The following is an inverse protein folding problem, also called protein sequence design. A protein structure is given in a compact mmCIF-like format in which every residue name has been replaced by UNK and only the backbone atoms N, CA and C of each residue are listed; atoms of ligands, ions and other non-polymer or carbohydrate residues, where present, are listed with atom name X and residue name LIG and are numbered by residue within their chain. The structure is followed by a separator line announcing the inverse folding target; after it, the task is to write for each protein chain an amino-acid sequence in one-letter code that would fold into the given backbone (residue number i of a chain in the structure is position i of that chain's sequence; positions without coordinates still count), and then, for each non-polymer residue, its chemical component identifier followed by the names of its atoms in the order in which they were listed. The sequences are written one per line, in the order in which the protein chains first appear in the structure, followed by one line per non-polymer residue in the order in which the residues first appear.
data_IF_615894812508
#
_entry.id   IF_615894812508
#
_cell.length_a   1.000
_cell.length_b   1.000
_cell.length_c   1.000
_cell.angle_alpha   90.00
_cell.angle_beta   90.00
_cell.angle_gamma   90.00
#
_symmetry.space_group_name_H-M   'P 1'
#
loop_
_entity.id
_entity.type
_entity.pdbx_description
1 polymer ?
#
# COMPACT_ATOMS: atom_id res chain seq x y z
N UNK A 1 -57.90 -11.28 -22.41
CA UNK A 1 -56.80 -9.99 -21.96
C UNK A 1 -55.81 -10.03 -21.07
N UNK A 2 -54.66 -9.79 -21.13
CA UNK A 2 -53.78 -9.24 -20.62
C UNK A 2 -52.92 -10.09 -19.46
N UNK A 3 -51.92 -10.46 -19.81
CA UNK A 3 -50.84 -11.52 -18.76
C UNK A 3 -49.96 -10.17 -18.08
N UNK A 4 -49.49 -11.46 -16.80
CA UNK A 4 -48.29 -10.29 -15.53
C UNK A 4 -47.55 -10.22 -16.66
N UNK A 5 -46.81 -8.41 -16.83
CA UNK A 5 -45.51 -7.92 -16.77
C UNK A 5 -44.41 -8.36 -16.06
N UNK A 6 -43.32 -9.02 -16.63
CA UNK A 6 -41.87 -9.10 -15.67
C UNK A 6 -41.48 -7.35 -15.43
N UNK A 7 -41.44 -7.30 -14.38
CA UNK A 7 -40.71 -5.56 -14.09
C UNK A 7 -39.22 -5.95 -14.74
N UNK A 8 -38.57 -4.93 -15.05
CA UNK A 8 -37.05 -4.96 -15.43
C UNK A 8 -36.20 -4.94 -14.10
N UNK A 9 -35.68 -6.01 -14.13
CA UNK A 9 -34.38 -5.90 -12.91
C UNK A 9 -33.19 -4.70 -13.10
N UNK A 10 -33.16 -3.80 -12.30
CA UNK A 10 -32.57 -2.57 -12.37
C UNK A 10 -31.02 -3.18 -11.95
N UNK A 11 -29.51 -3.17 -12.88
CA UNK A 11 -28.60 -3.70 -12.58
C UNK A 11 -28.07 -2.54 -11.96
N UNK A 12 -27.45 -2.62 -10.46
CA UNK A 12 -26.95 -1.94 -9.83
C UNK A 12 -25.53 -1.21 -10.35
N UNK A 13 -25.11 -0.32 -10.21
CA UNK A 13 -23.95 -0.13 -10.80
C UNK A 13 -22.70 -0.46 -10.10
N UNK A 14 -22.02 -1.09 -10.91
CA UNK A 14 -20.83 -1.62 -10.03
C UNK A 14 -20.03 -0.27 -9.73
N UNK A 15 -19.63 -0.29 -7.95
CA UNK A 15 -19.05 0.21 -7.52
C UNK A 15 -17.28 0.04 -8.35
N UNK A 16 -16.79 0.88 -8.91
CA UNK A 16 -15.78 1.47 -9.42
C UNK A 16 -14.88 1.43 -7.44
N UNK A 17 -14.24 0.23 -7.46
CA UNK A 17 -13.31 0.18 -6.11
C UNK A 17 -12.51 0.70 -7.01
N UNK A 18 -11.63 2.00 -5.61
CA UNK A 18 -10.87 2.94 -5.58
C UNK A 18 -9.49 2.30 -6.34
N UNK A 19 -8.93 2.94 -8.15
CA UNK A 19 -8.16 2.34 -8.33
C UNK A 19 -6.85 2.74 -7.70
N UNK A 20 -6.22 1.19 -7.18
CA UNK A 20 -5.05 1.76 -6.17
C UNK A 20 -3.84 2.27 -7.51
N UNK A 21 -3.39 3.14 -7.73
CA UNK A 21 -2.36 3.47 -8.37
C UNK A 21 -1.21 2.57 -7.63
N UNK A 22 -0.27 2.34 -9.06
CA UNK A 22 0.76 1.00 -8.87
C UNK A 22 1.67 1.38 -8.13
N UNK A 23 1.88 0.66 -7.17
CA UNK A 23 3.08 0.44 -6.20
C UNK A 23 4.22 0.50 -7.20
N UNK A 24 5.32 1.24 -6.77
CA UNK A 24 6.53 0.62 -7.92
C UNK A 24 7.76 0.66 -7.65
N UNK A 25 8.49 0.08 -8.20
CA UNK A 25 10.05 -0.67 -8.04
C UNK A 25 10.84 0.62 -8.18
N UNK A 26 11.73 1.36 -7.61
CA UNK A 26 12.98 2.22 -8.15
C UNK A 26 14.68 1.76 -6.87
N UNK A 27 15.20 2.24 -7.80
CA UNK A 27 16.52 2.78 -7.11
C UNK A 27 16.78 3.42 -6.28
N UNK A 28 15.55 4.43 -5.88
CA UNK A 28 15.26 5.48 -4.43
C UNK A 28 14.38 5.61 -4.04
N UNK A 29 14.27 6.42 -2.93
CA UNK A 29 13.05 6.65 -2.18
C UNK A 29 12.80 8.07 -3.36
N UNK A 30 11.07 7.88 -3.83
CA UNK A 30 10.93 9.52 -4.64
C UNK A 30 10.20 10.37 -3.98
N UNK A 31 10.65 11.78 -4.00
CA UNK A 31 10.07 12.82 -3.20
C UNK A 31 8.67 12.85 -3.22
N UNK A 32 7.99 13.26 -2.36
CA UNK A 32 6.30 13.17 -1.79
C UNK A 32 6.01 11.33 -1.12
N UNK A 33 6.74 10.62 -1.63
CA UNK A 33 6.46 9.18 -0.95
C UNK A 33 6.91 8.79 -0.01
N UNK A 34 5.97 7.58 0.24
CA UNK A 34 6.64 6.78 1.55
C UNK A 34 6.87 5.77 0.87
N UNK A 35 8.09 5.07 1.10
CA UNK A 35 8.87 4.10 0.51
C UNK A 35 9.42 2.97 1.53
N UNK A 36 9.82 1.62 1.13
CA UNK A 36 9.84 0.55 1.31
C UNK A 36 11.46 -0.30 0.95
N UNK A 37 12.11 -0.70 1.66
CA UNK A 37 13.52 -1.10 0.75
C UNK A 37 13.35 -2.74 1.19
N UNK A 38 13.36 -3.46 -0.13
CA UNK A 38 13.41 -5.11 -0.02
C UNK A 38 14.52 -5.56 0.43
N UNK A 39 14.56 -6.21 2.11
CA UNK A 39 15.88 -6.62 2.92
C UNK A 39 16.73 -7.61 2.01
N UNK A 40 16.28 -8.09 1.07
CA UNK A 40 17.28 -9.15 -0.11
C UNK A 40 17.54 -7.56 -0.70
N UNK A 41 18.70 -8.15 -1.73
CA UNK A 41 19.53 -6.82 -2.45
C UNK A 41 18.96 -7.40 -3.85
N UNK A 42 18.19 -6.13 -4.24
CA UNK A 42 17.29 -6.80 -5.62
C UNK A 42 17.78 -5.54 -6.36
N UNK A 43 17.65 -5.53 -7.86
CA UNK A 43 17.55 -4.36 -8.42
C UNK A 43 16.88 -3.78 -8.54
N UNK A 44 16.63 -2.39 -8.08
CA UNK A 44 15.38 -1.46 -7.64
C UNK A 44 14.91 -1.80 -6.10
N UNK A 45 15.77 -1.85 -5.62
CA UNK A 45 15.08 -2.17 -4.51
C UNK A 45 14.21 -1.34 -3.57
N UNK A 46 13.65 -0.50 -3.85
CA UNK A 46 12.93 0.60 -3.22
C UNK A 46 10.85 0.63 -3.45
N UNK A 47 10.40 -0.20 -3.00
CA UNK A 47 9.18 -0.08 -3.15
C UNK A 47 8.40 1.41 -3.07
N UNK A 48 8.35 1.99 -3.59
CA UNK A 48 7.07 3.54 -3.87
C UNK A 48 5.98 3.31 -3.56
N UNK A 49 5.08 3.82 -2.27
CA UNK A 49 3.96 3.78 -2.55
C UNK A 49 3.20 5.19 -2.82
N UNK A 50 2.49 4.77 -3.93
CA UNK A 50 1.80 6.28 -4.35
C UNK A 50 0.46 6.52 -4.06
N UNK A 51 -0.44 5.56 -2.63
CA UNK A 51 -1.89 5.75 -2.79
C UNK A 51 -1.82 5.91 -1.29
N UNK A 52 -2.74 6.77 -0.28
CA UNK A 52 -3.00 7.32 0.70
C UNK A 52 -3.67 6.17 0.93
N UNK A 53 -3.83 5.52 2.48
CA UNK A 53 -4.30 4.29 2.94
C UNK A 53 -3.45 3.45 2.89
N UNK A 54 -4.71 2.32 2.79
CA UNK A 54 -3.80 0.46 2.78
C UNK A 54 -3.57 0.38 1.79
N UNK A 55 -2.26 0.21 1.41
CA UNK A 55 -1.59 -0.45 0.37
C UNK A 55 -1.22 -1.83 0.84
N UNK A 56 -1.71 -2.83 0.22
CA UNK A 56 -1.11 -4.36 0.62
C UNK A 56 -0.09 -4.88 0.36
N UNK A 57 0.93 -5.45 1.21
CA UNK A 57 2.80 -5.93 0.36
C UNK A 57 2.53 -7.09 0.80
N UNK A 58 3.22 -7.75 0.74
CA UNK A 58 3.37 -9.31 0.96
C UNK A 58 4.77 -9.84 0.92
N UNK A 59 5.94 -8.45 1.60
CA UNK A 59 7.36 -8.74 1.51
C UNK A 59 7.71 -8.79 2.82
N UNK A 60 9.28 -9.01 3.10
CA UNK A 60 10.17 -8.57 3.81
C UNK A 60 10.59 -7.29 3.58
N UNK A 61 10.67 -6.48 4.32
CA UNK A 61 11.50 -5.17 4.32
C UNK A 61 12.45 -4.66 5.32
N UNK A 62 13.55 -3.99 5.31
CA UNK A 62 14.47 -4.02 6.50
C UNK A 62 14.43 -2.47 6.63
N UNK A 63 14.06 -1.56 5.44
CA UNK A 63 14.22 0.19 6.01
C UNK A 63 13.05 0.47 5.37
N UNK A 64 12.24 1.79 6.29
CA UNK A 64 11.55 2.77 5.12
C UNK A 64 11.78 3.92 5.45
N UNK A 65 11.55 4.69 4.95
CA UNK A 65 11.79 6.02 4.27
C UNK A 65 10.34 7.43 3.94
N UNK A 66 9.91 7.74 4.83
CA UNK A 66 9.25 9.12 4.36
C UNK A 66 9.55 10.24 3.74
N UNK A 67 9.58 10.37 2.57
CA UNK A 67 9.90 11.87 1.61
C UNK A 67 8.76 13.01 1.66
N UNK A 68 7.82 12.93 2.85
CA UNK A 68 6.94 13.87 2.94
C UNK A 68 5.63 13.22 3.51
N UNK A 69 5.03 11.96 3.04
CA UNK A 69 4.12 11.30 3.56
C UNK A 69 4.18 9.91 4.84
N UNK A 70 3.90 10.72 6.11
CA UNK A 70 4.37 9.64 7.16
C UNK A 70 3.30 7.88 6.92
N UNK A 71 3.83 7.07 7.14
CA UNK A 71 3.68 5.65 7.09
C UNK A 71 3.38 4.88 8.10
N UNK A 72 2.41 3.46 8.20
CA UNK A 72 2.68 2.64 9.62
C UNK A 72 2.73 1.09 8.32
N UNK A 73 3.79 0.79 8.50
CA UNK A 73 3.87 -0.84 8.20
C UNK A 73 3.12 -2.19 9.17
N UNK A 74 2.20 -2.79 9.06
CA UNK A 74 1.55 -3.90 9.29
C UNK A 74 2.54 -5.22 9.00
N UNK A 75 2.93 -5.83 10.23
CA UNK A 75 3.33 -7.16 9.95
C UNK A 75 2.72 -8.08 10.36
N UNK A 76 2.67 -9.81 9.90
CA UNK A 76 1.85 -10.81 9.82
C UNK A 76 1.83 -11.32 11.19
N UNK A 77 2.58 -10.61 12.62
CA UNK A 77 2.36 -10.85 14.22
C UNK A 77 1.65 -10.19 14.49
N UNK A 78 0.81 -9.13 13.95
CA UNK A 78 0.40 -7.73 14.42
C UNK A 78 0.83 -7.04 15.13
N UNK A 79 2.62 -6.84 15.29
CA UNK A 79 3.46 -6.14 14.88
C UNK A 79 3.41 -4.89 14.37
N UNK A 80 3.68 -3.56 14.46
CA UNK A 80 3.96 -2.43 13.28
C UNK A 80 5.02 -1.84 13.53
N UNK A 81 5.21 -0.90 12.48
CA UNK A 81 6.69 0.09 12.70
C UNK A 81 6.09 1.68 11.85
N UNK A 82 6.54 2.53 13.00
CA UNK A 82 5.77 4.20 12.28
C UNK A 82 6.92 4.85 11.98
N UNK A 83 6.75 5.41 10.56
CA UNK A 83 7.67 6.16 9.80
C UNK A 83 7.34 7.79 10.16
N UNK A 84 7.74 8.43 10.98
CA UNK A 84 7.07 10.10 10.41
C UNK A 84 7.65 10.76 9.04
N UNK A 85 7.05 11.73 8.97
CA UNK A 85 6.98 12.42 7.60
C UNK A 85 8.99 13.03 7.78
N UNK A 86 9.54 12.50 6.84
CA UNK A 86 10.87 13.71 6.40
C UNK A 86 11.72 12.31 7.18
N UNK A 87 11.61 11.54 7.75
CA UNK A 87 12.63 10.51 8.33
C UNK A 87 12.42 9.50 7.81
N UNK A 88 13.86 8.63 8.33
CA UNK A 88 13.93 6.85 7.84
C UNK A 88 14.18 6.04 8.89
N UNK A 89 14.00 4.92 9.04
CA UNK A 89 14.26 3.98 10.28
C UNK A 89 14.63 2.54 9.26
N UNK A 90 15.34 1.87 10.17
CA UNK A 90 14.87 0.09 10.04
C UNK A 90 13.59 -0.34 11.08
N UNK A 91 13.48 -1.16 9.92
CA UNK A 91 11.92 -1.86 10.10
C UNK A 91 12.59 -3.38 10.71
N UNK A 92 11.37 -4.02 11.08
CA UNK A 92 11.01 -5.31 11.36
C UNK A 92 11.18 -6.55 10.13
N UNK A 93 12.31 -6.27 9.14
CA UNK A 93 12.93 -7.03 8.66
C UNK A 93 12.64 -8.65 8.35
N UNK A 94 12.97 -9.00 9.65
CA UNK A 94 12.51 -10.17 10.32
C UNK A 94 11.31 -11.00 9.66
N UNK A 95 10.01 -10.27 9.58
CA UNK A 95 8.56 -10.32 9.28
C UNK A 95 7.88 -9.63 8.40
N UNK A 96 7.41 -10.53 7.79
CA UNK A 96 6.55 -10.58 6.64
C UNK A 96 5.57 -9.18 6.94
N UNK A 97 5.72 -8.50 6.14
CA UNK A 97 5.26 -7.38 6.33
C UNK A 97 3.58 -7.33 5.60
N UNK A 98 2.51 -7.04 5.59
CA UNK A 98 1.47 -7.51 5.51
C UNK A 98 0.24 -5.82 4.54
N UNK A 99 0.58 -5.08 5.33
CA UNK A 99 -0.27 -3.74 4.99
C UNK A 99 0.59 -2.93 5.34
N UNK A 100 0.98 -1.82 4.68
CA UNK A 100 1.29 -0.47 4.78
C UNK A 100 0.37 0.40 4.41
N UNK A 101 -0.67 1.73 5.50
CA UNK A 101 -0.63 3.03 6.10
C UNK A 101 -0.15 3.68 5.46
N UNK A 102 -0.35 4.55 4.10
CA UNK A 102 0.41 6.26 3.76
C UNK A 102 -0.86 6.91 4.23
N UNK A 103 -0.21 7.97 4.89
CA UNK A 103 -0.95 9.07 5.86
C UNK A 103 -0.56 10.24 4.70
N UNK A 104 -1.69 10.34 4.28
CA UNK A 104 -1.84 11.90 3.30
C UNK A 104 -2.66 13.06 4.10
#
# INVERSE_FOLDING_TARGET
MIGPAAAPAQAAPAAEGPVAAPMYWSYACDYGRACLRHRIPVENSYLNLEHCGDNPVHDYYDWGRAQGNPFVVFYKDGRWDFVNAWSQRTLDGTNLAVVVHVYC
#
